data_IF_622830328880
#
_entry.id   IF_622830328880
#
_cell.length_a   1.000
_cell.length_b   1.000
_cell.length_c   1.000
_cell.angle_alpha   90.00
_cell.angle_beta   90.00
_cell.angle_gamma   90.00
#
_symmetry.space_group_name_H-M   'P 1'
#
loop_
_entity.id
_entity.type
_entity.pdbx_description
1 polymer ?
#
# COMPACT_ATOMS: atom_id res chain seq x y z
N UNK A 1 -12.37 -12.70 9.06
CA UNK A 1 -12.03 -11.68 7.63
C UNK A 1 -12.67 -11.67 6.46
N UNK A 2 -13.54 -10.41 5.76
CA UNK A 2 -14.26 -10.41 4.53
C UNK A 2 -13.36 -10.03 3.33
N UNK A 3 -13.48 -10.91 2.34
CA UNK A 3 -12.38 -10.29 1.30
C UNK A 3 -13.20 -8.65 0.89
N UNK A 4 -12.02 -7.60 0.56
CA UNK A 4 -12.24 -6.26 0.62
C UNK A 4 -11.70 -6.17 -1.13
N UNK A 5 -12.47 -5.34 -1.94
CA UNK A 5 -12.06 -4.72 -3.02
C UNK A 5 -10.96 -3.64 -3.25
N UNK A 6 -10.10 -3.46 -3.79
CA UNK A 6 -9.01 -2.84 -3.70
C UNK A 6 -8.98 -2.80 -5.20
N UNK A 7 -7.62 -1.98 -5.77
CA UNK A 7 -7.07 -1.79 -6.53
C UNK A 7 -5.36 -2.02 -6.71
N UNK A 8 -5.05 -2.10 -7.90
CA UNK A 8 -3.60 -2.86 -8.09
C UNK A 8 -2.78 -2.08 -9.10
N UNK A 9 -1.84 -2.25 -8.87
CA UNK A 9 -0.58 -1.73 -10.38
C UNK A 9 -0.06 0.09 -9.88
N UNK A 10 0.51 0.39 -10.51
CA UNK A 10 1.06 1.41 -10.46
C UNK A 10 0.57 2.65 -10.61
N UNK A 11 -0.79 2.37 -11.16
CA UNK A 11 -1.83 3.23 -12.10
C UNK A 11 -2.81 3.68 -10.82
N UNK A 12 -3.10 3.22 -9.35
CA UNK A 12 -3.26 3.24 -8.03
C UNK A 12 -2.71 4.84 -7.25
N UNK A 13 -1.80 5.56 -8.09
CA UNK A 13 -1.27 6.94 -7.52
C UNK A 13 -2.52 7.83 -8.53
N UNK A 14 -2.86 8.89 -7.24
CA UNK A 14 -3.58 9.79 -7.50
C UNK A 14 -2.63 11.50 -8.11
N UNK A 15 -3.39 11.59 -9.17
CA UNK A 15 -2.27 13.15 -9.74
C UNK A 15 -3.01 14.19 -8.32
N UNK A 16 -3.74 14.45 -8.27
CA UNK A 16 -4.39 15.39 -7.60
C UNK A 16 -4.23 15.36 -6.01
N UNK A 17 -4.21 14.26 -5.45
CA UNK A 17 -3.92 13.94 -4.24
C UNK A 17 -2.43 14.07 -3.83
N UNK A 18 -2.34 13.86 -2.68
CA UNK A 18 -1.15 13.76 -2.12
C UNK A 18 -0.88 12.06 -1.71
N UNK A 19 0.24 11.65 -2.19
CA UNK A 19 0.41 10.45 -2.19
C UNK A 19 1.85 9.37 -1.69
N UNK A 20 1.09 8.77 -0.22
CA UNK A 20 1.98 8.04 0.60
C UNK A 20 2.17 6.98 0.59
N UNK A 21 2.97 6.16 0.26
CA UNK A 21 3.39 5.34 -0.09
C UNK A 21 3.86 3.89 1.34
N UNK A 22 3.08 2.97 1.37
CA UNK A 22 3.96 2.72 2.98
C UNK A 22 4.41 1.41 2.21
N UNK A 23 5.64 0.77 2.78
CA UNK A 23 6.59 -0.30 2.51
C UNK A 23 7.34 -1.03 3.27
N UNK A 24 7.55 -2.31 3.57
CA UNK A 24 8.15 -3.25 4.24
C UNK A 24 7.26 -4.45 4.86
N UNK A 25 7.70 -4.59 5.81
CA UNK A 25 6.72 -5.94 6.47
C UNK A 25 6.20 -5.41 7.93
N UNK A 26 6.11 -4.47 8.74
CA UNK A 26 5.90 -4.06 9.81
C UNK A 26 4.85 -3.20 9.60
N UNK A 27 3.46 -3.82 9.39
CA UNK A 27 1.82 -2.66 9.55
C UNK A 27 1.62 -1.82 10.20
N UNK A 28 2.36 -2.15 11.82
CA UNK A 28 2.34 -1.31 12.84
C UNK A 28 1.87 0.50 13.15
N UNK A 29 2.92 0.47 12.31
CA UNK A 29 3.06 2.25 11.34
C UNK A 29 2.75 2.76 10.79
N UNK A 30 2.43 1.62 9.31
CA UNK A 30 1.56 1.87 8.32
C UNK A 30 0.19 1.90 8.68
N UNK A 31 -0.55 1.09 9.00
CA UNK A 31 -1.77 1.30 9.95
C UNK A 31 -2.26 2.63 10.64
N UNK A 32 -1.69 3.22 11.31
CA UNK A 32 -1.66 3.94 11.99
C UNK A 32 -1.49 5.43 10.83
N UNK A 33 -0.65 5.22 9.57
CA UNK A 33 -0.55 6.20 8.94
C UNK A 33 -1.36 6.41 7.66
N UNK A 34 -2.39 5.05 7.80
CA UNK A 34 -3.52 5.12 7.30
C UNK A 34 -4.78 5.81 7.81
N UNK A 35 -4.68 5.61 8.97
CA UNK A 35 -5.68 6.27 10.03
C UNK A 35 -6.18 7.40 9.73
N UNK A 36 -4.71 7.85 10.24
CA UNK A 36 -4.68 10.04 9.77
C UNK A 36 -4.58 9.93 8.28
N UNK A 37 -4.92 9.53 7.42
CA UNK A 37 -4.51 9.74 6.11
C UNK A 37 -6.04 10.08 5.85
N UNK A 38 -6.62 9.45 6.49
CA UNK A 38 -8.20 9.39 6.48
C UNK A 38 -9.23 10.38 7.73
N UNK A 39 -8.01 11.21 8.06
CA UNK A 39 -8.80 11.89 9.48
C UNK A 39 -9.42 13.25 8.99
N UNK A 40 -10.16 13.89 8.79
CA UNK A 40 -10.70 14.77 8.42
C UNK A 40 -10.12 16.15 8.67
N UNK A 41 -9.27 16.11 10.10
CA UNK A 41 -8.32 17.46 9.70
C UNK A 41 -7.54 17.08 8.84
N UNK A 42 -6.57 16.01 8.31
CA UNK A 42 -5.86 16.40 7.51
C UNK A 42 -6.22 16.09 6.02
N UNK A 43 -7.17 15.57 5.85
CA UNK A 43 -8.05 16.20 4.75
C UNK A 43 -7.97 17.50 4.17
N UNK A 44 -8.86 18.42 5.39
CA UNK A 44 -9.15 19.58 5.63
C UNK A 44 -7.71 20.54 4.75
N UNK A 45 -6.71 20.05 5.61
CA UNK A 45 -5.01 20.49 5.83
C UNK A 45 -4.35 20.40 4.32
N UNK A 46 -4.77 18.97 3.68
CA UNK A 46 -4.18 18.54 2.31
C UNK A 46 -4.78 19.48 1.17
N UNK A 47 -6.49 19.90 1.34
CA UNK A 47 -7.20 20.99 0.65
C UNK A 47 -6.75 22.82 0.71
N UNK A 48 -6.40 22.81 1.64
CA UNK A 48 -5.48 23.84 1.98
C UNK A 48 -4.12 23.86 1.51
N UNK A 49 -3.13 22.99 1.11
CA UNK A 49 -1.91 22.71 0.32
C UNK A 49 -2.43 22.65 -1.32
N UNK A 50 -3.72 22.61 -1.39
CA UNK A 50 -3.54 22.58 -2.95
C UNK A 50 -3.87 21.04 -3.71
N UNK A 51 -4.27 20.29 -2.99
CA UNK A 51 -4.55 19.11 -2.86
C UNK A 51 -5.87 18.55 -2.75
N UNK A 52 -6.39 17.80 -3.15
CA UNK A 52 -8.02 17.15 -3.90
C UNK A 52 -8.17 16.18 -2.45
N UNK A 53 -7.04 15.58 -1.68
CA UNK A 53 -6.88 14.34 -0.65
C UNK A 53 -5.75 13.54 -0.48
N UNK A 54 -6.17 12.68 0.01
CA UNK A 54 -4.88 11.70 0.25
C UNK A 54 -5.08 10.41 -0.30
N UNK A 55 -4.04 9.81 -0.61
CA UNK A 55 -4.01 8.64 -1.21
C UNK A 55 -2.75 7.89 0.01
N UNK A 56 -3.35 6.52 0.34
CA UNK A 56 -2.20 6.20 1.10
C UNK A 56 -2.36 4.17 -0.07
N UNK A 57 -0.84 4.19 -0.25
CA UNK A 57 -0.85 3.28 -1.14
C UNK A 57 0.26 2.14 -0.64
N UNK A 58 0.19 0.95 -1.41
CA UNK A 58 1.27 0.14 -0.64
C UNK A 58 2.25 -0.55 -1.05
N UNK A 59 3.25 -0.84 -0.77
CA UNK A 59 4.28 -2.01 -1.62
C UNK A 59 4.67 -2.93 -0.69
N UNK A 60 4.62 -4.08 -1.08
CA UNK A 60 5.33 -5.36 -0.81
C UNK A 60 4.57 -5.75 0.65
N UNK A 61 5.14 -6.72 1.47
CA UNK A 61 4.31 -7.24 2.39
C UNK A 61 2.84 -6.57 3.48
N UNK A 62 3.62 -5.29 3.74
CA UNK A 62 2.89 -4.17 4.72
C UNK A 62 1.55 -3.46 4.08
N UNK A 63 1.99 -3.78 2.80
CA UNK A 63 0.59 -3.31 1.75
C UNK A 63 -0.31 -4.15 1.26
N UNK A 64 0.31 -5.75 1.60
CA UNK A 64 -0.93 -6.79 2.18
C UNK A 64 -1.93 -6.84 3.50
N UNK A 65 -1.17 -6.63 3.96
CA UNK A 65 -1.93 -6.32 5.62
C UNK A 65 -2.64 -5.09 5.74
N UNK A 66 -1.94 -4.40 5.40
CA UNK A 66 -2.89 -3.24 5.59
C UNK A 66 -3.81 -2.57 4.38
N UNK A 67 -3.88 -3.63 3.12
CA UNK A 67 -4.89 -3.22 1.94
C UNK A 67 -6.02 -4.93 2.53
N UNK A 68 -5.78 -5.68 3.21
CA UNK A 68 -6.97 -7.01 3.51
C UNK A 68 -7.89 -5.71 4.93
N UNK A 69 -7.13 -5.19 5.56
CA UNK A 69 -8.07 -4.54 7.13
C UNK A 69 -8.89 -3.44 5.70
N UNK A 70 -7.86 -2.29 5.19
CA UNK A 70 -8.50 -1.32 5.11
C UNK A 70 -8.80 -1.11 3.59
N UNK A 71 -8.73 -2.18 2.67
CA UNK A 71 -8.71 -1.68 1.27
C UNK A 71 -8.18 -0.47 0.86
N UNK A 72 -6.67 -0.30 0.82
CA UNK A 72 -5.95 0.30 0.03
C UNK A 72 -5.11 -0.38 -0.81
N UNK A 73 -5.14 0.59 -2.32
CA UNK A 73 -4.77 0.19 -3.25
C UNK A 73 -3.01 -0.21 -3.20
N UNK A 74 -2.56 -1.32 -3.81
CA UNK A 74 -1.18 -1.53 -4.19
C UNK A 74 -0.30 -1.30 -5.24
N UNK A 75 0.51 -0.30 -4.88
CA UNK A 75 1.20 -0.34 -6.28
C UNK A 75 1.77 -0.92 -6.89
N UNK A 76 2.63 -2.01 -6.27
CA UNK A 76 3.63 -3.14 -6.67
C UNK A 76 3.80 -4.03 -5.43
N UNK A 77 5.30 -4.25 -6.23
CA UNK A 77 5.88 -5.77 -5.05
C UNK A 77 7.08 -4.79 -4.97
N UNK A 78 8.30 -5.31 -4.01
CA UNK A 78 9.60 -4.83 -3.74
C UNK A 78 10.24 -4.49 -5.34
N UNK A 79 10.11 -5.52 -6.18
CA UNK A 79 11.04 -5.03 -7.49
C UNK A 79 10.53 -3.99 -7.94
N UNK A 80 9.49 -3.34 -8.21
CA UNK A 80 8.84 -2.45 -8.40
C UNK A 80 8.57 -0.99 -7.53
N UNK A 81 9.54 -1.00 -6.42
CA UNK A 81 9.16 0.39 -5.51
C UNK A 81 9.95 1.22 -5.90
N UNK A 82 10.84 0.82 -6.76
CA UNK A 82 11.47 2.83 -7.27
C UNK A 82 10.26 3.17 -8.29
N UNK A 83 9.36 2.21 -9.15
CA UNK A 83 9.11 2.98 -10.07
C UNK A 83 8.07 3.82 -9.43
N UNK A 84 7.17 3.77 -8.42
CA UNK A 84 6.19 4.84 -7.32
C UNK A 84 6.93 5.72 -7.04
N UNK A 85 8.54 6.26 -6.73
CA UNK A 85 9.08 7.87 -6.62
C UNK A 85 9.49 7.92 -8.51
N UNK A 86 9.22 7.16 -9.37
CA UNK A 86 9.92 7.47 -10.46
C UNK A 86 7.91 8.22 -11.46
N UNK A 87 7.27 7.79 -11.09
CA UNK A 87 5.72 8.74 -11.10
C UNK A 87 5.82 9.90 -10.79
N UNK A 88 7.01 10.87 -9.96
CA UNK A 88 6.82 11.72 -9.64
C UNK A 88 6.02 12.44 -8.86
N UNK A 89 4.64 11.58 -8.65
CA UNK A 89 3.49 11.96 -7.47
C UNK A 89 3.64 11.29 -6.55
N UNK A 90 4.97 10.93 -5.98
CA UNK A 90 4.58 10.51 -4.67
C UNK A 90 5.61 11.61 -3.68
N UNK A 91 5.14 12.00 -2.64
CA UNK A 91 5.16 12.77 -1.55
C UNK A 91 6.15 12.39 -0.15
N UNK A 92 5.74 11.03 0.15
CA UNK A 92 5.99 10.41 0.99
C UNK A 92 6.63 8.85 0.60
N UNK A 93 7.60 8.62 1.25
CA UNK A 93 7.96 6.53 0.86
C UNK A 93 8.17 6.42 2.11
N UNK A 94 7.48 5.69 3.01
CA UNK A 94 7.47 5.53 4.43
C UNK A 94 7.61 3.29 4.28
N UNK A 95 9.12 3.64 5.10
CA UNK A 95 9.55 2.12 4.81
C UNK A 95 10.07 1.65 6.43
N UNK A 96 9.78 0.49 6.66
CA UNK A 96 9.97 -0.30 7.62
C UNK A 96 11.41 -1.03 8.19
N UNK A 97 10.74 -2.26 7.30
CA UNK A 97 12.20 -3.51 7.28
C UNK A 97 11.85 -4.67 6.49
N UNK A 98 13.31 -5.30 6.11
CA UNK A 98 13.20 -6.10 4.52
C UNK A 98 12.58 -5.49 3.15
N UNK A 99 13.66 -6.13 2.33
CA UNK A 99 13.03 -5.65 0.79
C UNK A 99 13.00 -4.43 0.13
N UNK A 100 14.00 -3.47 0.92
CA UNK A 100 13.89 -1.77 0.78
C UNK A 100 15.46 -2.03 0.18
N UNK A 101 15.19 -1.30 -1.41
CA UNK A 101 16.34 -1.06 -2.22
C UNK A 101 17.07 0.13 -1.02
N UNK A 102 18.51 0.36 -1.39
CA UNK A 102 19.30 1.74 -1.20
C UNK A 102 18.96 2.43 -2.17
N UNK A 103 18.77 2.16 -3.48
CA UNK A 103 18.12 3.24 -4.17
C UNK A 103 17.69 4.10 -4.01
N UNK A 104 16.39 3.57 -3.48
CA UNK A 104 15.30 4.84 -2.95
C UNK A 104 16.05 6.01 -2.17
N UNK A 105 16.92 5.96 -1.80
CA UNK A 105 17.99 7.01 -1.41
C UNK A 105 17.79 8.57 -2.11
N UNK A 106 19.03 8.15 -2.70
CA UNK A 106 19.56 8.60 -4.12
C UNK A 106 18.59 9.11 -5.12
N UNK A 107 17.54 8.20 -5.58
CA UNK A 107 16.19 8.56 -6.35
C UNK A 107 15.52 9.47 -5.98
N UNK A 108 14.74 9.20 -4.82
CA UNK A 108 14.02 10.32 -3.95
C UNK A 108 14.81 11.68 -3.86
N UNK A 109 16.08 12.00 -4.11
CA UNK A 109 16.48 13.26 -3.94
C UNK A 109 16.30 13.89 -5.40
N UNK A 110 16.13 13.00 -6.72
CA UNK A 110 16.02 13.37 -7.78
C UNK A 110 14.63 14.13 -8.29
N UNK A 111 13.87 13.52 -7.06
CA UNK A 111 12.02 14.32 -7.20
C UNK A 111 12.09 15.05 -6.15
N UNK A 112 10.75 15.14 -5.54
CA UNK A 112 10.52 15.64 -3.65
C UNK A 112 9.85 14.94 -3.15
N UNK A 113 10.40 13.20 -3.40
CA UNK A 113 9.48 12.54 -2.31
C UNK A 113 10.46 12.39 -1.30
N UNK A 114 9.88 12.21 -0.21
CA UNK A 114 10.59 12.41 0.93
C UNK A 114 10.33 10.44 1.55
N UNK A 115 11.77 10.40 1.85
CA UNK A 115 11.99 8.72 1.65
C UNK A 115 12.57 8.61 3.73
N UNK A 116 11.52 8.14 4.04
CA UNK A 116 11.58 8.24 5.44
C UNK A 116 11.69 6.84 5.78
N UNK A 117 12.31 6.16 6.68
CA UNK A 117 12.74 4.75 7.42
C UNK A 117 12.80 5.26 8.80
N UNK A 118 11.80 3.75 9.87
CA UNK A 118 11.21 3.77 11.02
C UNK A 118 12.22 2.70 11.68
N UNK A 119 12.81 2.04 11.45
CA UNK A 119 13.33 0.79 11.99
C UNK A 119 14.99 1.20 11.97
N UNK A 120 15.35 1.24 13.17
CA UNK A 120 16.55 1.64 13.52
C UNK A 120 17.87 0.37 12.71
N UNK A 121 17.29 -0.95 12.68
CA UNK A 121 17.94 -1.81 11.82
C UNK A 121 17.82 -1.79 10.39
N UNK A 122 16.80 -1.02 9.78
CA UNK A 122 17.02 -0.52 8.32
C UNK A 122 17.14 1.17 8.45
N UNK A 123 18.03 1.53 8.73
CA UNK A 123 18.30 2.70 8.48
C UNK A 123 19.08 3.20 7.26
N UNK A 124 18.51 3.51 6.10
CA UNK A 124 19.35 3.78 4.81
C UNK A 124 19.58 5.31 4.76
N UNK A 125 20.63 5.48 4.00
CA UNK A 125 21.35 6.52 3.71
C UNK A 125 20.27 7.62 3.16
N UNK A 126 20.34 8.38 2.95
CA UNK A 126 19.78 9.96 2.38
C UNK A 126 18.42 9.96 2.91
N UNK A 127 17.90 9.43 3.94
CA UNK A 127 16.75 9.01 4.54
C UNK A 127 16.42 10.13 5.13
N UNK A 128 15.08 10.32 5.59
CA UNK A 128 14.95 11.03 7.12
C UNK A 128 14.39 9.85 8.25
N UNK A 129 15.07 9.79 9.39
CA UNK A 129 14.74 8.32 10.14
C UNK A 129 13.78 9.44 11.59
N UNK A 130 12.38 8.43 11.50
CA UNK A 130 11.53 8.77 12.05
C UNK A 130 11.31 7.16 13.04
N UNK A 131 11.79 6.78 14.33
CA UNK A 131 11.75 5.85 14.66
C UNK A 131 10.18 5.91 15.11
N UNK A 132 10.14 4.24 14.83
CA UNK A 132 8.83 3.98 14.94
C UNK A 132 8.65 3.22 16.70
N UNK A 133 7.99 3.79 17.29
CA UNK A 133 7.81 3.51 18.95
C UNK A 133 6.19 3.23 19.00
N UNK A 134 5.97 2.56 19.57
CA UNK A 134 4.02 2.22 19.90
C UNK A 134 3.72 2.96 20.85
N UNK A 135 4.25 3.76 21.55
CA UNK A 135 3.73 4.59 22.60
C UNK A 135 3.77 6.10 21.81
N UNK A 136 4.62 6.04 20.54
CA UNK A 136 4.03 7.55 19.86
C UNK A 136 3.77 7.53 18.46
N UNK A 137 3.15 5.90 18.03
CA UNK A 137 3.40 5.50 17.12
C UNK A 137 1.75 6.74 16.24
N UNK A 138 1.04 7.08 16.97
CA UNK A 138 -0.03 7.66 16.21
C UNK A 138 0.76 9.71 16.26
N UNK A 139 1.46 9.58 17.04
CA UNK A 139 2.24 11.13 16.81
C UNK A 139 2.90 11.39 15.67
N UNK A 140 3.77 10.19 15.49
CA UNK A 140 4.54 10.16 14.43
C UNK A 140 3.53 9.92 13.27
N UNK A 141 2.88 8.79 12.99
CA UNK A 141 1.90 8.48 11.48
C UNK A 141 1.45 10.16 11.35
N UNK A 142 0.73 10.90 12.20
CA UNK A 142 0.40 12.34 12.35
C UNK A 142 1.62 13.21 11.38
N UNK A 143 2.48 13.09 12.16
CA UNK A 143 3.42 13.78 11.56
C UNK A 143 4.07 13.25 9.89
N UNK A 144 4.30 12.47 9.99
CA UNK A 144 4.25 11.94 8.41
C UNK A 144 3.75 12.33 7.63
N UNK A 145 2.62 12.69 7.74
CA UNK A 145 1.05 12.83 7.01
C UNK A 145 0.76 14.11 6.90
N UNK A 146 1.60 14.90 8.10
CA UNK A 146 1.40 16.22 7.88
C UNK A 146 2.66 16.78 6.68
N UNK A 147 4.02 15.80 6.80
CA UNK A 147 5.31 16.15 6.32
C UNK A 147 4.95 16.08 4.59
N UNK A 148 4.09 14.58 4.30
CA UNK A 148 3.60 14.54 3.04
C UNK A 148 2.80 16.01 2.40
N UNK A 149 2.03 15.80 3.26
CA UNK A 149 1.00 17.04 2.60
C UNK A 149 1.93 18.34 2.33
N UNK A 150 2.40 19.09 3.01
CA UNK A 150 3.69 19.77 2.86
C UNK A 150 4.04 19.91 2.09
N UNK A 151 4.76 18.25 1.22
CA UNK A 151 6.09 17.97 0.60
C UNK A 151 4.99 18.39 -1.02
N UNK A 152 3.72 18.45 -1.10
CA UNK A 152 2.39 18.06 -2.02
C UNK A 152 3.36 19.67 -3.18
N UNK A 153 3.40 20.52 -2.41
CA UNK A 153 3.83 21.90 -3.17
C UNK A 153 4.74 21.53 -4.03
N UNK A 154 6.14 20.75 -3.14
CA UNK A 154 7.11 20.64 -4.18
C UNK A 154 7.23 19.59 -5.43
N UNK A 155 5.92 19.38 -5.37
CA UNK A 155 5.87 18.59 -6.98
C UNK A 155 5.61 19.57 -8.17
N UNK A 156 6.40 18.10 -9.11
CA UNK A 156 6.78 19.29 -10.33
C UNK A 156 6.04 18.77 -11.22
N UNK A 157 5.26 19.34 -11.51
CA UNK A 157 3.69 18.62 -12.60
C UNK A 157 4.23 18.45 -13.88
N UNK A 158 5.50 18.96 -14.28
CA UNK A 158 6.34 18.48 -15.87
C UNK A 158 6.56 16.78 -15.58
N UNK A 159 7.02 16.83 -13.95
CA UNK A 159 7.69 15.38 -14.16
C UNK A 159 6.13 14.05 -13.84
N UNK A 160 5.17 14.03 -13.62
CA UNK A 160 4.32 13.69 -13.06
C UNK A 160 3.64 12.74 -14.72
N UNK A 161 4.25 11.40 -14.47
CA UNK A 161 4.15 10.08 -14.82
C UNK A 161 3.57 9.41 -14.64
N UNK A 162 1.89 9.18 -14.40
CA UNK A 162 1.42 7.79 -13.86
C UNK A 162 0.90 7.32 -14.99
N UNK A 163 1.05 5.81 -15.22
CA UNK A 163 0.79 4.91 -16.05
C UNK A 163 -0.70 4.60 -15.97
N UNK A 164 -1.48 4.75 -16.78
CA UNK A 164 -2.94 3.80 -16.60
C UNK A 164 -3.32 2.47 -16.20
N UNK A 165 -1.88 1.84 -16.00
CA UNK A 165 -2.00 0.72 -15.65
C UNK A 165 -2.43 0.39 -14.44
N UNK A 166 -3.74 -0.18 -13.96
CA UNK A 166 -4.85 0.09 -13.10
C UNK A 166 -5.75 -1.15 -13.10
N UNK A 167 -5.35 -2.03 -12.12
CA UNK A 167 -6.19 -3.20 -12.53
C UNK A 167 -7.50 -3.47 -10.78
N UNK A 168 -8.64 -4.04 -10.87
CA UNK A 168 -9.34 -4.58 -9.92
C UNK A 168 -8.42 -5.93 -8.85
N UNK A 169 -8.50 -5.39 -7.65
CA UNK A 169 -7.87 -6.86 -6.93
C UNK A 169 -8.79 -7.41 -6.27
N UNK A 170 -8.96 -7.73 -5.58
CA UNK A 170 -9.65 -8.82 -4.14
C UNK A 170 -8.88 -9.31 -3.38
N UNK A 171 -8.33 -8.68 -1.85
CA UNK A 171 -7.74 -9.12 -1.11
C UNK A 171 -8.31 -9.93 0.79
N UNK A 172 -8.09 -10.28 1.23
CA UNK A 172 -8.18 -10.85 2.64
C UNK A 172 -9.17 -11.91 2.81
N UNK A 173 -8.52 -13.03 1.68
CA UNK A 173 -8.73 -14.34 2.29
C UNK A 173 -8.48 -15.00 2.73
N UNK A 174 -9.46 -15.37 3.87
CA UNK A 174 -8.75 -16.55 4.93
C UNK A 174 -8.98 -17.98 4.34
N UNK A 175 -8.54 -18.81 5.18
CA UNK A 175 -8.50 -20.04 4.81
C UNK A 175 -9.97 -20.62 4.63
N UNK A 176 -10.82 -20.02 5.64
CA UNK A 176 -12.51 -20.09 5.70
C UNK A 176 -13.09 -19.45 4.87
N UNK A 177 -12.85 -17.88 4.78
CA UNK A 177 -13.35 -17.16 3.26
C UNK A 177 -13.11 -17.93 1.97
N UNK A 178 -12.07 -19.05 2.04
CA UNK A 178 -11.84 -19.50 0.93
C UNK A 178 -12.50 -20.83 0.26
N UNK A 179 -12.70 -21.44 1.59
CA UNK A 179 -13.43 -22.61 1.85
C UNK A 179 -15.29 -22.18 1.31
N UNK A 180 -15.74 -21.08 1.86
CA UNK A 180 -17.10 -20.84 2.11
C UNK A 180 -16.90 -20.22 0.35
N UNK A 181 -16.13 -19.99 0.07
CA UNK A 181 -16.08 -19.33 -1.41
C UNK A 181 -16.76 -20.55 -2.61
N UNK A 182 -15.41 -21.54 -1.99
CA UNK A 182 -15.63 -22.22 -3.14
C UNK A 182 -16.34 -23.34 -2.62
N UNK A 183 -17.14 -23.62 -1.83
CA UNK A 183 -18.56 -24.60 -0.84
C UNK A 183 -19.51 -23.85 -1.03
N UNK A 184 -19.99 -22.83 -1.07
CA UNK A 184 -20.57 -22.09 -1.06
C UNK A 184 -21.57 -22.05 -2.64
N UNK A 185 -21.09 -22.86 -3.58
CA UNK A 185 -21.71 -22.94 -4.59
C UNK A 185 -21.93 -24.50 -4.55
N UNK A 186 -22.04 -25.73 -3.66
CA UNK A 186 -22.43 -26.61 -3.22
C UNK A 186 -22.89 -27.01 -1.75
N UNK A 187 -23.99 -26.50 -1.39
CA UNK A 187 -24.46 -27.23 0.22
C UNK A 187 -24.06 -26.43 1.19
N UNK A 188 -24.71 -26.46 2.18
CA UNK A 188 -24.09 -25.86 3.81
C UNK A 188 -24.00 -26.73 4.62
N UNK A 189 -23.07 -27.45 4.37
CA UNK A 189 -22.42 -28.63 5.02
C UNK A 189 -21.07 -28.88 4.75
N UNK A 190 -20.42 -28.08 5.01
CA UNK A 190 -19.22 -28.49 5.24
C UNK A 190 -18.51 -29.01 6.53
N UNK A 191 -17.45 -30.46 6.07
CA UNK A 191 -17.03 -31.15 6.94
C UNK A 191 -16.19 -30.07 7.57
N UNK A 192 -15.12 -30.59 8.29
CA UNK A 192 -14.19 -30.04 9.11
C UNK A 192 -13.17 -29.62 8.44
N UNK A 193 -13.05 -30.42 6.89
CA UNK A 193 -11.81 -30.42 5.92
C UNK A 193 -12.37 -30.12 4.95
N UNK A 194 -13.55 -29.10 4.39
CA UNK A 194 -13.89 -28.82 3.63
C UNK A 194 -13.56 -29.36 2.17
N UNK A 195 -14.24 -28.99 0.92
CA UNK A 195 -13.25 -30.12 -0.52
C UNK A 195 -12.68 -28.84 -1.11
N UNK A 196 -11.48 -29.55 -1.70
CA UNK A 196 -11.02 -28.69 -2.96
C UNK A 196 -11.52 -29.43 -4.05
N UNK A 197 -13.10 -29.75 -4.58
CA UNK A 197 -13.11 -30.18 -5.78
C UNK A 197 -13.64 -28.62 -6.67
N UNK A 198 -14.59 -27.92 -6.33
CA UNK A 198 -15.21 -26.80 -6.59
C UNK A 198 -13.53 -26.16 -7.33
N UNK A 199 -12.59 -25.97 -6.69
CA UNK A 199 -11.27 -25.50 -6.72
C UNK A 199 -10.63 -26.32 -8.32
N UNK A 200 -10.83 -27.98 -8.23
CA UNK A 200 -10.19 -28.32 -9.08
C UNK A 200 -10.90 -28.43 -10.19
N UNK A 201 -12.26 -28.36 -10.41
CA UNK A 201 -12.89 -27.50 -11.13
C UNK A 201 -12.64 -26.32 -12.43
N UNK A 202 -12.42 -25.64 -11.49
CA UNK A 202 -12.24 -24.53 -11.99
C UNK A 202 -10.63 -24.77 -13.17
N UNK A 203 -10.07 -25.33 -12.45
CA UNK A 203 -8.47 -25.65 -12.75
C UNK A 203 -8.51 -26.93 -14.26
N UNK A 204 -9.46 -27.71 -14.09
CA UNK A 204 -9.32 -28.77 -14.86
C UNK A 204 -10.65 -28.15 -16.43
N UNK A 205 -11.50 -27.36 -16.22
CA UNK A 205 -12.13 -26.42 -17.06
C UNK A 205 -11.42 -25.50 -17.32
N UNK A 206 -10.37 -24.66 -17.24
CA UNK A 206 -9.80 -23.69 -17.42
C UNK A 206 -10.01 -22.55 -17.40
N UNK A 207 -10.66 -22.67 -16.27
CA UNK A 207 -11.70 -21.20 -16.13
C UNK A 207 -10.28 -20.46 -15.08
N UNK A 208 -9.68 -21.15 -14.47
CA UNK A 208 -8.72 -20.39 -13.55
C UNK A 208 -7.33 -21.43 -14.25
N UNK A 209 -6.90 -20.38 -14.44
CA UNK A 209 -5.13 -20.94 -16.21
C UNK A 209 -3.92 -20.79 -15.11
N UNK A 210 -3.81 -20.22 -13.91
CA UNK A 210 -2.74 -20.12 -13.30
C UNK A 210 -2.95 -19.26 -11.89
N UNK A 211 -1.81 -19.67 -10.93
CA UNK A 211 -1.77 -19.06 -10.07
C UNK A 211 -0.13 -18.09 -10.24
N UNK A 212 -0.58 -16.46 -9.71
CA UNK A 212 0.88 -15.99 -9.13
C UNK A 212 1.38 -15.62 -7.53
N UNK A 213 2.10 -16.52 -7.13
CA UNK A 213 2.63 -15.89 -6.04
C UNK A 213 3.82 -14.49 -5.87
N UNK A 214 2.77 -13.99 -5.06
CA UNK A 214 3.72 -12.31 -4.94
C UNK A 214 4.33 -12.51 -3.50
#
# INVERSE_FOLDING_TARGET
>A
PKPINTTANIGVMEKDNVNIIVHGHDPSLSEMIVFYANDPEMIAYAKENGAKGITVAGVCCTANEVAMRHGIPMAGNFLSQENVVLTGACEAIVVDVQCIFPALGPLSKCFHTKFITTSPICRMPDSEFIQFNAETAGENAKAIVKMAIENFKNRKPEMVNIPSLKQNARVGYSVEAIKKVLDGVANSQVDEFGTTKPLLECITSGVLRGAVAM
#
